data_IF_671529745188
#
_entry.id   IF_671529745188
#
_cell.length_a   1.000
_cell.length_b   1.000
_cell.length_c   1.000
_cell.angle_alpha   90.00
_cell.angle_beta   90.00
_cell.angle_gamma   90.00
#
_symmetry.space_group_name_H-M   'P 1'
#
loop_
_entity.id
_entity.type
_entity.pdbx_description
1 polymer ?
#
# COMPACT_ATOMS: atom_id res chain seq x y z
N UNK A 1 -4.94 -1.78 8.60
CA UNK A 1 -5.44 -2.29 6.87
C UNK A 1 -6.74 -3.41 7.08
N UNK A 2 -6.25 -4.47 7.46
CA UNK A 2 -6.90 -5.59 7.23
C UNK A 2 -8.31 -5.60 8.23
N UNK A 3 -8.61 -4.62 9.34
CA UNK A 3 -9.90 -4.36 9.55
C UNK A 3 -10.80 -3.31 8.65
N UNK A 4 -9.88 -2.39 7.91
CA UNK A 4 -10.38 -1.59 7.02
C UNK A 4 -11.13 -2.41 5.80
N UNK A 5 -10.44 -3.44 5.00
CA UNK A 5 -10.99 -4.22 4.27
C UNK A 5 -12.16 -5.16 4.37
N UNK A 6 -12.51 -5.17 5.59
CA UNK A 6 -13.04 -6.31 6.26
C UNK A 6 -12.80 -7.62 6.37
N UNK A 7 -11.66 -8.04 6.31
CA UNK A 7 -11.08 -9.43 5.98
C UNK A 7 -9.59 -9.27 5.91
N UNK A 8 -8.97 -10.72 5.42
CA UNK A 8 -8.05 -11.16 5.32
C UNK A 8 -7.63 -11.46 3.53
N UNK A 9 -6.96 -11.02 3.00
CA UNK A 9 -6.08 -11.35 1.63
C UNK A 9 -5.50 -12.41 1.79
N UNK A 10 -5.96 -13.27 0.48
CA UNK A 10 -4.45 -14.48 0.51
C UNK A 10 -3.08 -13.69 -0.05
N UNK A 11 -2.82 -13.27 -0.60
CA UNK A 11 -1.78 -11.97 -1.09
C UNK A 11 -1.72 -10.71 -0.38
N UNK A 12 -0.13 -10.10 0.16
CA UNK A 12 -0.25 -9.34 -0.20
C UNK A 12 0.99 -8.68 -0.73
N UNK A 13 0.68 -7.77 -2.03
CA UNK A 13 2.25 -7.69 -2.60
C UNK A 13 2.56 -5.97 -2.48
N UNK A 14 3.69 -6.23 -1.58
CA UNK A 14 4.52 -4.53 -0.74
C UNK A 14 5.26 -4.06 -1.76
N UNK A 15 5.51 -2.49 -2.06
CA UNK A 15 6.70 -2.22 -2.55
C UNK A 15 8.07 -2.26 -2.25
N UNK A 16 8.23 -3.47 -1.60
CA UNK A 16 9.49 -3.86 -0.99
C UNK A 16 10.03 -2.36 0.02
N UNK A 17 9.65 -1.92 1.08
CA UNK A 17 10.13 -1.00 1.70
C UNK A 17 10.94 -2.16 2.85
N UNK A 18 12.61 -1.05 3.33
CA UNK A 18 13.19 -1.98 4.23
C UNK A 18 12.40 -2.29 5.47
N UNK A 19 11.43 -1.99 5.85
CA UNK A 19 10.73 -2.06 6.98
C UNK A 19 9.77 -3.40 6.75
N UNK A 20 9.65 -3.76 5.79
CA UNK A 20 8.65 -4.81 5.46
C UNK A 20 10.05 -5.83 4.98
N UNK A 21 10.81 -5.62 4.12
CA UNK A 21 11.12 -6.78 3.60
C UNK A 21 13.30 -6.29 3.95
N UNK A 22 13.71 -7.18 4.74
CA UNK A 22 14.92 -7.64 5.14
C UNK A 22 15.80 -7.76 3.80
N UNK A 23 15.63 -8.66 3.30
CA UNK A 23 16.16 -8.44 1.98
C UNK A 23 15.42 -9.09 0.96
N UNK A 24 15.82 -8.88 -0.51
CA UNK A 24 14.67 -8.72 -1.66
C UNK A 24 15.46 -9.06 -2.43
N UNK A 25 15.55 -10.44 -2.51
CA UNK A 25 16.08 -11.40 -3.57
C UNK A 25 14.70 -11.60 -4.46
N UNK A 26 14.59 -11.58 -5.93
CA UNK A 26 13.56 -11.82 -6.68
C UNK A 26 13.26 -13.23 -6.80
N UNK A 27 13.53 -14.26 -6.27
CA UNK A 27 13.54 -15.27 -6.20
C UNK A 27 12.62 -16.19 -4.53
N UNK A 28 13.54 -15.18 -3.80
CA UNK A 28 13.46 -15.84 -2.03
C UNK A 28 13.91 -14.69 -0.98
N UNK A 29 12.38 -13.83 -1.43
CA UNK A 29 12.36 -12.49 -0.34
C UNK A 29 12.60 -13.04 1.22
N UNK A 30 13.33 -12.57 1.64
CA UNK A 30 13.48 -12.15 3.59
C UNK A 30 12.71 -10.84 4.14
N UNK A 31 11.54 -11.71 4.71
CA UNK A 31 10.92 -10.29 5.37
C UNK A 31 11.43 -10.48 6.50
N UNK A 32 10.87 -9.05 7.00
CA UNK A 32 11.02 -8.86 8.57
C UNK A 32 10.52 -9.68 9.75
N UNK A 33 10.72 -10.37 10.35
CA UNK A 33 10.36 -11.20 11.24
C UNK A 33 9.02 -10.60 12.36
N UNK A 34 8.64 -8.79 12.01
CA UNK A 34 7.35 -8.54 12.72
C UNK A 34 6.19 -8.69 11.24
N UNK A 35 7.09 -8.95 10.11
CA UNK A 35 6.26 -8.96 8.95
C UNK A 35 6.13 -10.79 8.87
N UNK A 36 6.93 -11.00 9.02
CA UNK A 36 6.89 -12.83 9.09
C UNK A 36 6.03 -13.00 10.40
N UNK A 37 6.10 -13.06 11.24
CA UNK A 37 4.96 -12.90 12.39
C UNK A 37 3.28 -12.60 12.24
N UNK A 38 3.06 -11.25 11.26
CA UNK A 38 2.29 -11.32 10.68
C UNK A 38 1.40 -11.76 9.70
N UNK A 39 2.44 -12.27 9.14
CA UNK A 39 1.92 -13.40 7.80
C UNK A 39 1.29 -14.96 8.45
N UNK A 40 2.72 -14.88 9.24
CA UNK A 40 1.84 -16.44 10.07
C UNK A 40 0.45 -16.45 11.16
N UNK A 41 0.04 -15.27 11.50
CA UNK A 41 -0.75 -15.26 12.58
C UNK A 41 -2.15 -14.84 11.80
N UNK A 42 -2.35 -14.04 10.38
CA UNK A 42 -3.56 -13.96 9.52
C UNK A 42 -2.97 -14.92 8.54
N UNK A 43 -2.24 -15.38 7.86
CA UNK A 43 -2.12 -16.18 6.87
C UNK A 43 -2.38 -15.53 5.39
N UNK A 44 -1.69 -14.25 5.33
CA UNK A 44 -1.62 -14.06 3.98
C UNK A 44 0.08 -13.97 3.63
N UNK A 45 0.06 -14.58 2.01
CA UNK A 45 1.24 -14.74 1.71
C UNK A 45 1.51 -13.36 1.22
N UNK A 46 3.04 -12.90 1.65
CA UNK A 46 3.42 -11.80 1.40
C UNK A 46 4.81 -11.71 0.23
N UNK A 47 4.15 -11.05 -0.82
CA UNK A 47 5.13 -11.49 -2.05
C UNK A 47 5.83 -9.80 -2.72
N UNK A 48 6.45 -9.41 -2.04
CA UNK A 48 7.54 -7.76 -2.50
C UNK A 48 7.37 -7.81 -3.54
N UNK A 49 7.24 -6.70 -4.47
CA UNK A 49 7.51 -6.32 -5.39
C UNK A 49 8.56 -6.13 -6.10
N UNK A 50 9.40 -6.88 -7.29
CA UNK A 50 10.23 -7.00 -7.31
C UNK A 50 11.31 -5.43 -8.10
N UNK A 51 12.38 -5.17 -7.29
CA UNK A 51 13.22 -3.67 -7.13
C UNK A 51 13.18 -4.02 -8.96
N UNK A 52 12.84 -2.49 -9.10
CA UNK A 52 13.07 -1.94 -10.89
C UNK A 52 12.17 -2.86 -11.69
N UNK A 53 11.52 -3.28 -11.20
CA UNK A 53 10.21 -4.23 -12.05
C UNK A 53 9.32 -3.87 -12.33
N UNK A 54 8.40 -2.28 -12.88
CA UNK A 54 7.08 -1.60 -12.31
C UNK A 54 5.63 -3.05 -12.36
N UNK A 55 5.80 -3.67 -12.87
CA UNK A 55 4.87 -4.68 -13.44
C UNK A 55 4.20 -5.20 -12.19
N UNK A 56 4.68 -5.12 -11.08
CA UNK A 56 3.91 -6.66 -9.91
C UNK A 56 2.85 -5.77 -8.86
N UNK A 57 3.12 -4.16 -9.82
CA UNK A 57 2.13 -3.29 -8.22
C UNK A 57 1.08 -1.94 -9.75
N UNK A 58 0.76 -2.54 -11.10
CA UNK A 58 0.69 -1.43 -11.93
C UNK A 58 -1.20 -1.08 -11.51
N UNK A 59 -1.94 -1.86 -10.80
CA UNK A 59 -3.05 -1.30 -10.57
C UNK A 59 -3.33 -0.55 -9.28
N UNK A 60 -2.22 -0.62 -8.83
CA UNK A 60 -2.35 -0.12 -7.27
C UNK A 60 -1.57 1.53 -7.98
N UNK A 61 -0.84 1.56 -9.15
CA UNK A 61 -0.18 2.66 -9.50
C UNK A 61 -0.98 3.98 -10.43
N UNK A 62 -1.65 2.94 -11.18
CA UNK A 62 -3.00 3.24 -12.05
C UNK A 62 -3.99 3.80 -10.78
N UNK A 63 -4.55 3.46 -9.63
CA UNK A 63 -4.86 4.44 -8.67
C UNK A 63 -4.72 4.74 -7.87
N UNK A 64 -3.50 5.45 -7.51
CA UNK A 64 -2.55 6.23 -7.15
C UNK A 64 -2.72 7.72 -8.18
N UNK A 65 -2.52 7.43 -9.87
CA UNK A 65 -2.80 8.27 -11.13
C UNK A 65 -3.96 8.99 -10.94
N UNK A 66 -5.51 8.40 -10.24
CA UNK A 66 -6.67 8.65 -10.20
C UNK A 66 -6.69 9.32 -9.29
N UNK A 67 -6.04 9.05 -8.19
CA UNK A 67 -5.99 10.04 -6.92
C UNK A 67 -5.62 11.16 -7.23
N UNK A 68 -4.78 11.33 -7.49
CA UNK A 68 -3.75 12.49 -7.85
C UNK A 68 -4.54 13.20 -8.83
N UNK A 69 -5.00 12.78 -10.08
CA UNK A 69 -6.18 13.81 -11.02
C UNK A 69 -7.15 13.94 -10.06
N UNK A 70 -8.16 13.42 -9.44
CA UNK A 70 -9.48 14.05 -9.13
C UNK A 70 -9.34 14.42 -7.79
N UNK A 71 -8.63 14.44 -7.37
CA UNK A 71 -8.20 14.66 -5.31
C UNK A 71 -7.63 15.45 -5.40
N UNK A 72 -6.20 15.39 -5.65
CA UNK A 72 -5.16 16.24 -5.23
C UNK A 72 -5.30 17.39 -6.05
N UNK A 73 -5.26 17.26 -7.41
CA UNK A 73 -5.13 18.53 -8.44
C UNK A 73 -6.46 19.24 -7.66
N UNK A 74 -7.75 18.59 -8.23
CA UNK A 74 -8.87 19.26 -7.47
C UNK A 74 -9.14 20.46 -6.42
N UNK A 75 -8.36 19.73 -5.64
CA UNK A 75 -8.28 20.44 -3.75
C UNK A 75 -7.24 21.27 -4.15
N UNK A 76 -6.40 21.03 -4.61
CA UNK A 76 -4.75 21.75 -4.43
C UNK A 76 -4.11 23.48 -4.05
N UNK A 77 -5.82 23.86 -4.47
CA UNK A 77 -5.50 25.32 -3.80
C UNK A 77 -6.94 25.55 -2.89
N UNK A 78 -6.73 24.67 -1.74
CA UNK A 78 -7.69 24.66 -0.99
C UNK A 78 -6.57 24.58 0.21
N UNK A 79 -6.58 25.55 0.91
CA UNK A 79 -5.53 24.57 2.83
C UNK A 79 -7.09 23.98 3.31
N UNK A 80 -6.48 23.30 4.25
CA UNK A 80 -7.17 22.47 5.03
C UNK A 80 -6.50 23.05 6.72
N UNK A 81 -7.12 23.20 7.60
CA UNK A 81 -7.18 23.47 9.12
C UNK A 81 -6.90 22.24 9.50
N UNK A 82 -7.78 21.30 9.68
CA UNK A 82 -8.21 19.23 10.56
C UNK A 82 -8.11 18.53 8.85
N UNK A 83 -7.52 17.70 9.80
CA UNK A 83 -7.95 16.11 9.01
C UNK A 83 -9.64 15.59 8.39
N UNK A 84 -9.97 16.26 9.50
CA UNK A 84 -11.22 16.04 9.29
C UNK A 84 -12.21 16.74 8.27
N UNK A 85 -11.45 17.93 8.39
CA UNK A 85 -12.05 18.96 6.86
C UNK A 85 -11.35 18.83 5.53
N UNK A 86 -10.26 18.12 5.25
CA UNK A 86 -10.24 16.71 4.76
C UNK A 86 -10.56 16.22 4.03
N UNK A 87 -10.73 14.96 4.82
CA UNK A 87 -11.35 13.98 4.72
C UNK A 87 -13.16 14.31 4.27
N UNK A 88 -13.96 15.32 4.66
CA UNK A 88 -15.01 16.14 4.18
C UNK A 88 -14.86 16.21 3.19
N UNK A 89 -13.76 16.90 2.32
CA UNK A 89 -13.77 17.70 1.27
C UNK A 89 -13.29 16.59 0.10
N UNK A 90 -12.62 15.44 0.16
CA UNK A 90 -12.93 14.15 -0.42
C UNK A 90 -13.85 13.16 -0.81
N UNK A 91 -14.98 13.78 0.25
CA UNK A 91 -15.75 12.19 0.43
C UNK A 91 -17.54 13.25 -0.43
N UNK A 92 -17.04 14.62 -0.83
CA UNK A 92 -17.95 15.39 -1.07
C UNK A 92 -17.66 15.37 -2.81
#
# INVERSE_FOLDING_TARGET
MLTYIGGVTALIVPDNPRSLVRDADPYEPVLNRLTEEFAVHYGPVILPARRRRPQDKAQVENGVQVVERWILERLRHRQFFSVAEADAAIAA
#
